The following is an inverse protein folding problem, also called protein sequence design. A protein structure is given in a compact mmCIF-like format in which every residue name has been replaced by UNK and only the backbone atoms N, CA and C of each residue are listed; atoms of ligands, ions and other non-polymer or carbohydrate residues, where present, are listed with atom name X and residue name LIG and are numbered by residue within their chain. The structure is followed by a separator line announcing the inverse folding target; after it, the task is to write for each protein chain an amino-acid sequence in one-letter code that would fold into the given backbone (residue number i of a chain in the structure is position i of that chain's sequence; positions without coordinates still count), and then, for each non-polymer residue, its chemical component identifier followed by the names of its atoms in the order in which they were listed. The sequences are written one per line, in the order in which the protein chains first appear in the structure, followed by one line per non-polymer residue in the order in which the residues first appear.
data_IF_363252346476
#
_entry.id   IF_363252346476
#
_cell.length_a   1.000
_cell.length_b   1.000
_cell.length_c   1.000
_cell.angle_alpha   90.00
_cell.angle_beta   90.00
_cell.angle_gamma   90.00
#
_symmetry.space_group_name_H-M   'P 1'
#
loop_
_entity.id
_entity.type
_entity.pdbx_description
1 polymer ?
#
# COMPACT_ATOMS: atom_id res chain seq x y z
N UNK A 1 -5.44 -11.40 3.38
CA UNK A 1 -5.01 -12.07 2.27
C UNK A 1 -6.30 -13.29 1.98
N UNK A 2 -6.98 -13.41 0.80
CA UNK A 2 -8.04 -14.11 0.98
C UNK A 2 -8.33 -14.00 -0.62
N UNK A 3 -9.50 -14.87 -1.12
CA UNK A 3 -9.93 -14.74 -2.30
C UNK A 3 -10.87 -13.75 -2.56
N UNK A 4 -11.54 -13.44 -3.63
CA UNK A 4 -12.96 -12.58 -4.02
C UNK A 4 -13.66 -13.17 -5.05
N UNK A 5 -14.41 -12.24 -5.64
CA UNK A 5 -15.25 -12.40 -6.85
C UNK A 5 -15.48 -11.47 -7.44
N UNK A 6 -14.90 -10.91 -8.66
CA UNK A 6 -15.16 -9.97 -9.77
C UNK A 6 -15.89 -10.65 -10.70
N UNK A 7 -17.02 -9.68 -11.15
CA UNK A 7 -17.50 -9.89 -12.42
C UNK A 7 -17.23 -11.68 -12.68
N UNK A 8 -17.57 -12.82 -12.07
CA UNK A 8 -17.51 -14.02 -12.08
C UNK A 8 -16.15 -14.42 -11.59
N UNK A 9 -14.80 -14.15 -12.19
CA UNK A 9 -13.73 -14.13 -12.18
C UNK A 9 -12.72 -14.07 -10.78
N UNK A 10 -11.88 -15.42 -10.36
CA UNK A 10 -11.47 -15.33 -8.96
C UNK A 10 -10.31 -14.55 -8.75
N UNK A 11 -10.24 -13.51 -7.82
CA UNK A 11 -9.13 -12.72 -7.55
C UNK A 11 -8.45 -13.23 -6.26
N UNK A 12 -7.37 -12.75 -6.19
CA UNK A 12 -6.47 -13.11 -4.97
C UNK A 12 -6.57 -11.71 -4.25
N UNK A 13 -7.45 -11.50 -2.94
CA UNK A 13 -6.78 -9.80 -2.11
C UNK A 13 -5.59 -10.14 -1.16
N UNK A 14 -5.46 -8.53 -1.05
CA UNK A 14 -4.59 -8.61 -0.23
C UNK A 14 -4.89 -7.29 0.70
N UNK A 15 -4.86 -7.12 1.76
CA UNK A 15 -5.11 -5.99 2.28
C UNK A 15 -4.48 -5.55 3.43
N UNK A 16 -4.45 -4.55 3.99
CA UNK A 16 -3.90 -4.10 5.51
C UNK A 16 -4.90 -3.99 6.38
N UNK A 17 -5.63 -4.36 7.30
CA UNK A 17 -6.71 -4.27 8.17
C UNK A 17 -6.17 -3.50 9.71
N UNK A 18 -6.92 -2.46 9.47
CA UNK A 18 -6.99 -1.65 10.66
C UNK A 18 -8.06 -1.70 11.65
N UNK A 19 -8.95 -2.70 11.54
CA UNK A 19 -9.69 -3.13 12.67
C UNK A 19 -10.19 -4.47 12.57
N UNK A 20 -10.64 -5.00 13.72
CA UNK A 20 -10.96 -6.13 13.79
C UNK A 20 -12.97 -6.38 14.08
N UNK A 21 -13.49 -6.55 13.38
CA UNK A 21 -14.92 -6.55 13.98
C UNK A 21 -15.26 -7.79 14.45
N UNK A 22 -16.24 -7.79 15.18
CA UNK A 22 -17.48 -9.04 16.12
C UNK A 22 -18.71 -9.66 15.24
N UNK A 23 -18.91 -10.62 15.54
CA UNK A 23 -20.71 -10.85 15.03
C UNK A 23 -20.93 -9.66 15.27
N UNK A 24 -21.22 -8.92 16.26
CA UNK A 24 -21.84 -7.58 16.20
C UNK A 24 -21.67 -6.54 15.52
N UNK A 25 -20.69 -6.60 14.67
CA UNK A 25 -20.54 -4.99 14.55
C UNK A 25 -19.81 -4.31 15.02
N UNK A 26 -19.75 -4.49 15.74
CA UNK A 26 -18.47 -3.67 17.06
C UNK A 26 -17.12 -3.95 16.96
N UNK A 27 -16.41 -2.86 17.07
CA UNK A 27 -14.95 -3.23 16.88
C UNK A 27 -14.04 -3.96 18.37
N UNK A 28 -13.56 -4.89 18.02
CA UNK A 28 -13.27 -6.05 18.95
C UNK A 28 -11.84 -5.53 18.71
N UNK A 29 -10.99 -5.06 18.17
CA UNK A 29 -9.51 -5.35 17.91
C UNK A 29 -9.23 -4.21 17.41
N UNK A 30 -8.04 -3.00 17.21
CA UNK A 30 -7.64 -1.53 16.16
C UNK A 30 -6.64 -1.85 16.18
N UNK A 31 -5.70 -1.85 14.94
CA UNK A 31 -4.18 -1.97 14.68
C UNK A 31 -3.70 -1.18 13.86
N UNK A 32 -2.61 -0.23 14.32
CA UNK A 32 -2.21 0.73 13.72
C UNK A 32 -1.43 1.27 12.20
N UNK A 33 -1.86 0.39 11.71
CA UNK A 33 -1.79 0.26 9.97
C UNK A 33 -0.31 -0.07 9.49
N UNK A 34 0.93 -0.66 10.40
CA UNK A 34 1.45 -0.82 10.19
C UNK A 34 2.34 -2.36 9.77
N UNK A 35 3.23 -2.51 8.66
CA UNK A 35 3.07 -4.00 8.49
C UNK A 35 4.21 -4.37 9.21
N UNK A 36 3.86 -5.53 9.76
CA UNK A 36 5.05 -6.54 10.31
C UNK A 36 5.24 -7.30 9.32
N UNK A 37 6.75 -7.69 10.03
CA UNK A 37 7.81 -9.08 9.35
C UNK A 37 6.63 -10.20 8.84
N UNK A 38 5.88 -11.00 9.66
CA UNK A 38 4.48 -11.89 9.62
C UNK A 38 3.76 -11.68 8.34
N UNK A 39 3.02 -10.14 8.30
CA UNK A 39 2.06 -9.68 7.48
C UNK A 39 2.62 -9.78 6.19
N UNK A 40 4.05 -9.46 5.91
CA UNK A 40 4.63 -9.27 4.61
C UNK A 40 5.41 -10.80 4.04
N UNK A 41 5.57 -11.91 5.29
CA UNK A 41 5.71 -12.91 4.55
C UNK A 41 4.42 -13.57 3.72
N UNK A 42 3.23 -13.75 5.20
CA UNK A 42 2.24 -14.21 4.65
C UNK A 42 1.76 -13.55 3.35
N UNK A 43 1.69 -12.33 3.08
CA UNK A 43 1.45 -11.87 1.46
C UNK A 43 2.33 -11.97 0.28
N UNK A 44 3.73 -12.23 0.59
CA UNK A 44 4.71 -13.10 -0.20
C UNK A 44 4.26 -14.23 -0.73
N UNK A 45 4.02 -15.42 -0.02
CA UNK A 45 3.86 -16.28 -0.03
C UNK A 45 2.18 -16.39 -0.74
N UNK A 46 1.14 -15.86 -0.14
CA UNK A 46 -0.19 -15.44 -1.30
C UNK A 46 0.05 -14.89 -2.70
N UNK A 47 1.01 -14.30 -3.09
CA UNK A 47 1.29 -13.79 -4.33
C UNK A 47 1.69 -14.56 -4.78
N UNK A 48 2.95 -15.46 -4.62
CA UNK A 48 3.63 -16.42 -5.41
C UNK A 48 2.69 -17.68 -5.56
N UNK A 49 1.57 -18.10 -4.76
CA UNK A 49 0.46 -18.93 -4.79
C UNK A 49 -0.34 -18.64 -6.23
N UNK A 50 -0.92 -17.13 -5.67
CA UNK A 50 -1.57 -16.69 -6.92
C UNK A 50 -0.70 -16.53 -8.52
N UNK A 51 0.44 -15.69 -8.29
CA UNK A 51 0.81 -16.27 -9.68
C UNK A 51 1.27 -17.98 -10.07
N UNK A 52 1.52 -18.71 -9.21
CA UNK A 52 1.50 -20.50 -9.48
C UNK A 52 0.55 -20.76 -10.35
N UNK A 53 -0.45 -20.22 -10.32
CA UNK A 53 -1.84 -20.64 -11.12
C UNK A 53 -2.54 -19.40 -11.45
N UNK A 54 -1.73 -18.55 -11.63
CA UNK A 54 -2.32 -17.17 -12.84
C UNK A 54 -3.27 -16.65 -12.45
N UNK A 55 -3.73 -16.18 -11.10
CA UNK A 55 -4.56 -15.58 -10.18
C UNK A 55 -4.50 -14.48 -10.41
N UNK A 56 -5.25 -13.35 -10.66
CA UNK A 56 -4.66 -12.04 -10.76
C UNK A 56 -4.81 -11.77 -8.78
N UNK A 57 -4.57 -10.39 -8.73
CA UNK A 57 -4.34 -10.05 -7.37
C UNK A 57 -4.68 -8.60 -7.61
N UNK A 58 -6.11 -8.44 -6.47
CA UNK A 58 -5.79 -6.79 -5.75
C UNK A 58 -4.93 -6.31 -4.71
N UNK A 59 -4.47 -5.63 -4.65
CA UNK A 59 -4.82 -4.76 -3.31
C UNK A 59 -4.90 -3.58 -2.78
N UNK A 60 -5.52 -3.98 -1.80
CA UNK A 60 -5.84 -2.67 -1.19
C UNK A 60 -4.78 -2.41 -0.25
N UNK A 61 -4.35 -0.91 -0.50
CA UNK A 61 -2.88 -0.36 0.37
C UNK A 61 -3.43 0.73 1.25
N UNK A 62 -3.29 0.54 3.03
CA UNK A 62 -3.70 1.21 3.77
C UNK A 62 -2.54 0.91 4.90
N UNK A 63 -1.13 1.57 4.52
CA UNK A 63 -0.14 1.19 5.35
C UNK A 63 0.63 2.66 5.98
N UNK A 64 0.78 2.53 7.14
CA UNK A 64 1.41 4.25 7.55
C UNK A 64 3.03 4.26 7.75
N UNK A 65 3.54 2.32 7.64
CA UNK A 65 4.69 2.52 7.91
C UNK A 65 5.43 0.82 8.24
N UNK A 66 6.35 0.31 8.64
CA UNK A 66 6.48 -0.65 8.85
C UNK A 66 6.51 -0.81 10.64
N UNK A 67 6.47 -1.66 11.33
CA UNK A 67 5.92 -1.83 12.68
C UNK A 67 7.32 -1.99 13.33
N UNK A 68 7.90 -1.22 14.52
CA UNK A 68 9.13 -0.73 14.65
C UNK A 68 8.95 -1.37 16.67
N UNK A 69 9.18 -2.81 16.55
CA UNK A 69 9.69 -3.11 17.55
C UNK A 69 11.07 -4.07 17.46
N UNK A 70 11.34 -4.11 18.80
CA UNK A 70 12.79 -4.74 18.74
C UNK A 70 12.89 -6.32 18.07
N UNK A 71 11.82 -7.08 17.93
CA UNK A 71 11.46 -8.08 17.22
C UNK A 71 11.44 -7.86 15.72
N UNK A 72 10.58 -7.17 15.85
CA UNK A 72 10.04 -6.58 14.21
C UNK A 72 11.24 -6.31 12.69
N UNK A 73 12.07 -5.57 14.14
CA UNK A 73 13.49 -4.59 13.38
C UNK A 73 14.62 -5.77 12.66
N UNK A 74 14.51 -6.82 13.53
CA UNK A 74 15.58 -8.02 13.25
C UNK A 74 15.09 -8.91 11.19
N UNK A 75 13.93 -8.78 11.56
CA UNK A 75 12.92 -9.74 10.53
C UNK A 75 12.55 -8.61 9.31
N UNK A 76 12.04 -7.43 9.51
CA UNK A 76 11.37 -6.68 8.66
C UNK A 76 11.85 -6.23 7.26
N UNK A 77 13.02 -5.99 7.15
CA UNK A 77 13.63 -5.73 5.99
C UNK A 77 13.85 -7.37 4.59
N UNK A 78 13.88 -8.30 5.50
CA UNK A 78 14.16 -9.84 4.94
C UNK A 78 12.76 -9.92 4.42
N UNK A 79 11.95 -9.75 5.22
CA UNK A 79 10.39 -9.90 4.76
C UNK A 79 9.61 -8.63 4.24
N UNK A 80 9.97 -7.64 4.09
CA UNK A 80 9.98 -6.71 3.00
C UNK A 80 10.48 -7.12 1.89
N UNK A 81 11.98 -7.31 2.04
CA UNK A 81 12.51 -7.99 0.31
C UNK A 81 12.11 -8.75 -0.31
N UNK A 82 11.41 -10.22 0.65
CA UNK A 82 10.33 -11.36 0.03
C UNK A 82 9.07 -10.59 -0.60
N UNK A 83 8.39 -9.75 -0.78
CA UNK A 83 7.38 -9.09 -0.37
C UNK A 83 7.41 -8.35 -1.77
N UNK A 84 8.01 -7.47 -1.94
CA UNK A 84 9.00 -6.49 -3.34
C UNK A 84 9.05 -7.85 -4.29
N UNK A 85 10.09 -8.94 -3.48
CA UNK A 85 10.33 -9.91 -4.82
C UNK A 85 9.06 -10.14 -5.23
N UNK A 86 8.13 -10.71 -4.87
CA UNK A 86 7.00 -11.59 -5.22
C UNK A 86 6.20 -10.88 -5.86
N UNK A 87 5.66 -9.76 -5.18
CA UNK A 87 5.23 -8.78 -6.54
C UNK A 87 6.26 -8.29 -7.79
N UNK A 88 7.35 -7.75 -7.99
CA UNK A 88 7.94 -8.08 -8.95
C UNK A 88 8.37 -8.95 -10.05
N UNK A 89 8.32 -10.55 -9.26
CA UNK A 89 8.26 -11.86 -10.06
C UNK A 89 6.80 -11.68 -10.68
N UNK A 90 5.82 -11.77 -10.05
CA UNK A 90 4.35 -12.14 -10.62
C UNK A 90 4.05 -11.43 -11.63
N UNK A 91 3.77 -12.71 -12.57
CA UNK A 91 3.70 -11.79 -14.02
C UNK A 91 1.70 -11.76 -14.26
N UNK A 92 0.99 -12.56 -13.54
CA UNK A 92 -0.43 -12.53 -13.77
C UNK A 92 -0.87 -10.93 -13.09
N UNK A 93 -1.83 -10.54 -13.55
CA UNK A 93 -2.15 -9.36 -13.60
C UNK A 93 -2.35 -8.55 -11.87
N UNK A 94 -2.11 -7.29 -11.88
CA UNK A 94 -2.00 -7.03 -10.54
C UNK A 94 -2.67 -5.51 -10.54
N UNK A 95 -3.35 -4.93 -9.87
CA UNK A 95 -4.57 -3.67 -9.41
C UNK A 95 -3.88 -3.49 -7.84
N UNK A 96 -3.76 -2.41 -7.63
CA UNK A 96 -3.41 -1.49 -6.48
C UNK A 96 -4.33 -0.86 -6.43
N UNK A 97 -5.18 -0.33 -5.31
CA UNK A 97 -6.26 0.58 -4.50
C UNK A 97 -5.55 1.31 -3.62
N UNK A 98 -5.25 2.19 -3.56
CA UNK A 98 -4.49 3.06 -2.06
C UNK A 98 -5.66 3.71 -1.55
N UNK A 99 -6.53 2.43 -0.69
CA UNK A 99 -7.78 3.54 0.42
C UNK A 99 -7.56 4.31 1.49
N UNK A 100 -6.47 4.27 1.80
CA UNK A 100 -5.80 5.29 2.96
C UNK A 100 -4.40 5.84 2.68
N UNK A 101 -3.83 5.38 3.71
CA UNK A 101 -2.33 6.03 4.22
C UNK A 101 -1.21 4.95 2.92
N UNK A 102 -0.21 5.53 2.45
CA UNK A 102 0.30 4.99 1.46
C UNK A 102 1.89 5.72 2.01
N UNK A 103 2.62 5.14 2.71
CA UNK A 103 3.60 6.14 3.55
C UNK A 103 5.27 5.23 2.84
N UNK A 104 6.30 6.36 3.62
CA UNK A 104 7.30 5.34 2.77
C UNK A 104 7.82 4.15 1.96
N UNK A 105 8.59 3.36 2.30
CA UNK A 105 9.06 1.94 1.87
C UNK A 105 8.02 0.71 1.88
N UNK A 106 7.11 1.24 2.83
CA UNK A 106 5.86 0.07 3.73
C UNK A 106 5.31 -0.06 2.24
N UNK A 107 4.92 1.34 1.61
CA UNK A 107 3.89 1.50 0.80
C UNK A 107 4.08 0.52 -0.76
N UNK A 108 5.63 0.74 -0.47
CA UNK A 108 6.44 0.20 -2.00
C UNK A 108 5.91 -1.28 -1.78
N UNK A 109 6.37 -2.24 -0.67
CA UNK A 109 6.45 -3.33 -0.32
C UNK A 109 4.71 -3.68 -0.75
N UNK A 110 3.90 -3.12 -0.78
CA UNK A 110 2.53 -3.23 -0.67
C UNK A 110 1.88 -2.75 -2.28
N UNK A 111 2.59 -3.68 -3.04
CA UNK A 111 2.24 -3.95 -5.13
C UNK A 111 2.75 -2.63 -5.48
N UNK A 112 4.18 -1.92 -5.39
CA UNK A 112 4.21 -0.79 -6.16
C UNK A 112 4.42 -1.32 -7.58
N UNK A 113 4.60 -2.49 -7.82
CA UNK A 113 4.35 -2.72 -9.41
C UNK A 113 3.68 -3.35 -10.37
N UNK A 114 2.30 -2.96 -9.74
CA UNK A 114 1.18 -3.09 -10.07
C UNK A 114 1.11 -2.58 -11.42
N UNK A 115 -0.12 -3.39 -12.51
CA UNK A 115 -0.10 -2.70 -13.64
C UNK A 115 -1.11 -1.32 -13.99
N UNK A 116 -2.08 -1.54 -12.56
CA UNK A 116 -2.46 -0.19 -12.48
C UNK A 116 -2.57 0.05 -11.21
N UNK A 117 -2.51 1.34 -10.69
CA UNK A 117 -2.33 1.71 -9.45
C UNK A 117 -3.66 3.07 -9.28
N UNK A 118 -4.53 2.54 -8.57
CA UNK A 118 -5.44 3.79 -8.11
C UNK A 118 -5.94 4.30 -6.97
N UNK A 119 -6.29 5.27 -6.65
CA UNK A 119 -6.51 5.88 -5.56
C UNK A 119 -7.59 6.47 -5.06
N UNK A 120 -8.02 6.32 -3.73
CA UNK A 120 -9.46 7.29 -3.17
C UNK A 120 -8.80 9.03 -2.83
N UNK A 121 -10.14 9.60 -2.88
CA UNK A 121 -9.40 11.14 -2.95
C UNK A 121 -9.04 11.36 -1.59
N UNK A 122 -9.04 11.15 -0.64
CA UNK A 122 -8.71 11.29 0.79
C UNK A 122 -7.71 10.15 0.99
N UNK A 123 -6.71 9.57 0.15
CA UNK A 123 -5.67 8.48 0.04
C UNK A 123 -4.52 9.85 1.02
N UNK A 124 -3.35 9.39 1.79
CA UNK A 124 -2.38 9.87 1.70
C UNK A 124 -1.26 9.29 1.62
N UNK A 125 -0.54 10.14 0.34
CA UNK A 125 0.83 9.39 -0.59
C UNK A 125 1.85 9.86 -0.43
N UNK A 126 2.82 9.61 0.39
CA UNK A 126 4.23 10.63 0.77
C UNK A 126 5.47 9.68 1.14
N UNK A 127 6.34 9.85 1.35
CA UNK A 127 7.15 9.58 1.74
C UNK A 127 7.63 9.07 3.00
N UNK A 128 6.93 10.16 4.04
CA UNK A 128 6.71 9.78 5.33
C UNK A 128 5.37 10.62 5.72
N UNK A 129 5.28 10.81 7.19
CA UNK A 129 3.70 11.24 7.78
C UNK A 129 3.95 12.75 7.78
N UNK A 130 3.35 13.19 7.17
CA UNK A 130 3.41 14.94 7.17
C UNK A 130 3.90 15.81 8.38
N UNK A 131 3.95 15.22 9.74
CA UNK A 131 4.21 15.50 10.50
C UNK A 131 5.66 15.22 11.35
N UNK A 132 6.21 14.39 10.83
CA UNK A 132 7.58 14.03 10.44
C UNK A 132 8.31 14.82 9.56
N UNK A 133 7.66 15.04 8.23
CA UNK A 133 8.06 15.79 7.89
C UNK A 133 8.30 17.43 7.64
N UNK A 134 7.30 17.81 8.33
CA UNK A 134 7.39 19.21 9.06
C UNK A 134 8.76 19.35 9.78
N UNK A 135 8.67 17.99 10.85
CA UNK A 135 9.75 18.16 12.05
C UNK A 135 11.00 18.51 11.47
N UNK A 136 11.50 17.82 10.31
CA UNK A 136 12.47 17.71 9.22
C UNK A 136 12.92 18.82 8.59
N UNK A 137 12.08 18.91 7.94
CA UNK A 137 12.12 20.21 6.64
C UNK A 137 12.16 22.02 7.32
N UNK A 138 11.54 21.67 8.45
CA UNK A 138 11.46 23.30 9.16
C UNK A 138 11.87 22.95 10.63
N UNK A 139 13.21 22.41 10.92
CA UNK A 139 13.70 22.06 12.02
C UNK A 139 14.36 23.47 13.02
N UNK A 140 14.60 24.27 11.96
CA UNK A 140 15.21 25.94 12.62
C UNK A 140 14.31 26.42 12.73
N UNK A 141 12.73 26.59 12.20
CA UNK A 141 11.99 27.68 12.64
C UNK A 141 11.28 26.99 13.45
N UNK A 142 10.96 25.97 13.59
CA UNK A 142 10.47 25.10 14.81
C UNK A 142 11.35 25.34 16.41
N UNK A 143 12.82 25.43 16.34
CA UNK A 143 13.26 25.51 17.14
C UNK A 143 13.10 27.16 17.79
N UNK A 144 13.26 28.29 16.89
CA UNK A 144 12.63 29.33 17.54
C UNK A 144 11.39 29.83 17.60
N UNK A 145 10.39 28.85 17.57
CA UNK A 145 9.15 29.12 17.57
C UNK A 145 8.66 29.54 19.06
N UNK A 146 7.95 30.51 19.60
CA UNK A 146 7.36 30.33 20.88
C UNK A 146 6.51 29.18 20.72
N UNK A 147 5.41 28.71 20.14
CA UNK A 147 4.49 27.62 20.07
C UNK A 147 4.87 26.71 18.60
N UNK A 148 5.82 26.01 19.70
CA UNK A 148 6.35 24.62 18.40
C UNK A 148 5.15 23.89 17.79
N UNK A 149 3.99 23.70 18.43
CA UNK A 149 3.00 22.56 18.06
C UNK A 149 1.98 23.05 17.49
N UNK A 150 2.08 24.59 17.28
CA UNK A 150 1.14 25.26 16.56
C UNK A 150 1.92 25.21 15.03
N UNK A 151 2.98 25.37 15.20
CA UNK A 151 4.01 25.79 13.73
C UNK A 151 3.94 24.73 12.94
N UNK A 152 4.30 23.20 13.89
CA UNK A 152 4.27 21.47 13.22
C UNK A 152 2.87 21.27 12.77
N UNK A 153 1.98 21.75 13.41
CA UNK A 153 0.65 21.83 13.20
C UNK A 153 0.11 22.30 11.60
N UNK A 154 1.05 23.27 11.67
CA UNK A 154 0.08 24.67 10.34
C UNK A 154 1.20 23.73 9.23
N UNK A 155 2.80 23.68 9.68
CA UNK A 155 3.54 23.29 8.15
C UNK A 155 3.26 21.86 7.75
N UNK A 156 2.67 20.73 8.81
CA UNK A 156 2.33 19.31 8.23
C UNK A 156 1.01 19.26 7.77
N UNK A 157 0.00 20.70 7.81
CA UNK A 157 -1.45 20.45 7.03
C UNK A 157 -0.62 21.11 5.63
N UNK A 158 0.22 22.17 5.53
CA UNK A 158 0.51 22.58 4.19
C UNK A 158 1.46 21.83 3.37
N UNK A 159 2.00 20.30 4.00
CA UNK A 159 2.68 19.53 3.62
C UNK A 159 2.11 18.44 2.95
N UNK A 160 0.77 18.14 3.45
CA UNK A 160 -0.14 17.06 3.60
C UNK A 160 -0.75 17.60 2.33
N UNK A 161 -1.04 18.99 2.17
CA UNK A 161 -1.69 19.23 0.49
C UNK A 161 -1.01 19.67 -0.57
N UNK A 162 0.31 20.05 0.10
CA UNK A 162 1.53 19.98 -0.99
C UNK A 162 2.10 18.58 -1.62
N UNK A 163 2.08 18.07 -1.60
CA UNK A 163 2.96 16.71 -0.89
C UNK A 163 2.29 15.72 -1.47
N UNK A 164 1.76 15.24 -0.20
CA UNK A 164 0.92 13.87 0.33
C UNK A 164 -0.67 13.91 -0.27
N UNK A 165 -0.91 14.22 -1.04
CA UNK A 165 -2.64 14.23 -1.37
C UNK A 165 -2.44 13.61 -2.88
N UNK A 166 -3.34 12.52 -2.74
CA UNK A 166 -4.03 11.79 -3.99
C UNK A 166 -3.62 12.47 -5.63
N UNK A 167 -4.35 13.95 -5.36
CA UNK A 167 -4.14 15.05 -6.16
C UNK A 167 -2.72 14.84 -6.79
N UNK A 168 -1.76 15.55 -5.63
CA UNK A 168 -0.40 15.55 -5.83
C UNK A 168 0.21 14.09 -6.78
N UNK A 169 -0.31 12.83 -5.91
CA UNK A 169 0.58 11.75 -6.28
C UNK A 169 0.50 11.48 -7.75
N UNK A 170 -0.75 11.78 -8.22
CA UNK A 170 -1.41 11.15 -9.41
C UNK A 170 -0.64 12.85 -10.54
N UNK A 171 -0.65 13.78 -10.43
CA UNK A 171 0.08 14.79 -11.10
C UNK A 171 1.76 14.28 -11.15
N UNK A 172 2.18 13.40 -10.39
CA UNK A 172 3.34 12.89 -10.72
C UNK A 172 3.80 11.63 -10.83
N UNK A 173 2.67 11.12 -11.53
CA UNK A 173 2.59 9.51 -12.07
C UNK A 173 2.40 8.50 -11.42
N UNK A 174 2.06 8.50 -9.37
CA UNK A 174 2.09 7.67 -8.91
C UNK A 174 0.95 6.57 -8.84
N UNK A 175 -0.05 7.46 -9.69
CA UNK A 175 -1.29 7.05 -9.38
C UNK A 175 -1.80 7.20 -10.85
N UNK A 176 -2.61 6.01 -11.75
CA UNK A 176 -2.71 6.49 -12.92
C UNK A 176 -4.45 7.28 -12.59
N UNK A 177 -5.31 7.23 -11.79
CA UNK A 177 -6.37 7.39 -11.43
C UNK A 177 -7.03 7.68 -10.15
N UNK A 178 -7.15 8.65 -10.16
CA UNK A 178 -8.79 9.38 -8.35
C UNK A 178 -9.40 8.66 -8.73
N UNK A 179 -10.27 7.66 -7.83
CA UNK A 179 -11.65 7.06 -8.18
C UNK A 179 -12.37 7.27 -6.70
N UNK A 180 -13.58 7.33 -6.91
CA UNK A 180 -14.41 7.26 -5.48
C UNK A 180 -14.75 6.07 -4.93
N UNK A 181 -14.64 5.74 -3.48
CA UNK A 181 -14.76 4.57 -2.94
C UNK A 181 -15.97 3.82 -3.65
N UNK A 182 -16.94 3.86 -3.89
CA UNK A 182 -18.17 3.36 -4.53
C UNK A 182 -18.21 2.99 -5.81
N UNK A 183 -17.32 3.62 -6.78
CA UNK A 183 -16.94 3.07 -8.01
C UNK A 183 -15.56 1.94 -7.64
N UNK A 184 -15.20 1.41 -6.45
CA UNK A 184 -14.00 1.09 -7.10
C UNK A 184 -14.02 -0.62 -7.36
N UNK A 185 -15.52 -1.29 -6.40
CA UNK A 185 -15.85 -2.46 -7.37
C UNK A 185 -15.81 -2.22 -8.87
N UNK A 186 -16.21 -1.60 -9.28
CA UNK A 186 -16.91 -1.42 -10.89
C UNK A 186 -15.25 -0.98 -11.49
N UNK A 187 -14.22 -0.04 -11.17
CA UNK A 187 -13.02 0.33 -11.77
C UNK A 187 -12.33 -0.62 -11.60
N UNK A 188 -12.15 -2.00 -10.49
CA UNK A 188 -10.85 -2.92 -10.21
C UNK A 188 -11.51 -3.85 -11.47
N UNK A 189 -12.81 -4.52 -11.83
CA UNK A 189 -13.22 -5.08 -12.41
C UNK A 189 -13.15 -4.65 -14.02
N UNK A 190 -13.40 -3.57 -14.15
CA UNK A 190 -13.11 -3.21 -15.53
C UNK A 190 -11.31 -3.53 -15.90
N UNK A 191 -10.27 -3.14 -14.82
CA UNK A 191 -9.22 -3.21 -15.01
C UNK A 191 -8.74 -4.69 -15.01
N UNK A 192 -9.33 -5.42 -14.26
CA UNK A 192 -8.76 -7.11 -14.82
C UNK A 192 -9.22 -7.66 -15.81
N UNK A 193 -10.70 -7.06 -16.50
CA UNK A 193 -11.09 -7.09 -18.09
C UNK A 193 -9.93 -6.58 -19.05
N UNK A 194 -9.19 -5.08 -18.97
CA UNK A 194 -8.62 -4.96 -19.82
C UNK A 194 -7.02 -6.23 -19.34
N UNK A 195 -6.34 -6.05 -18.02
CA UNK A 195 -5.66 -7.27 -17.97
C UNK A 195 -5.43 -8.63 -18.83
N UNK A 196 -6.74 -9.25 -18.49
CA UNK A 196 -6.80 -10.10 -18.83
C UNK A 196 -5.99 -11.31 -20.30
N UNK A 197 -5.66 -10.44 -21.15
CA UNK A 197 -4.89 -10.86 -22.20
C UNK A 197 -3.33 -10.43 -21.89
N UNK A 198 -2.95 -10.03 -20.54
CA UNK A 198 -1.33 -10.11 -20.45
C UNK A 198 -0.89 -10.89 -20.08
N UNK A 199 0.28 -10.75 -21.25
CA UNK A 199 1.31 -11.69 -21.18
C UNK A 199 2.90 -11.22 -20.70
N UNK A 200 3.37 -12.26 -19.83
CA UNK A 200 4.76 -11.14 -19.31
C UNK A 200 6.13 -12.46 -19.70
N UNK A 201 6.72 -12.25 -20.30
CA UNK A 201 7.90 -13.28 -20.46
C UNK A 201 8.90 -12.74 -19.00
N UNK A 202 9.44 -13.10 -18.54
CA UNK A 202 10.49 -13.13 -17.74
C UNK A 202 11.63 -14.41 -17.58
N UNK A 203 12.99 -14.01 -17.25
CA UNK A 203 13.83 -14.56 -17.79
C UNK A 203 13.52 -15.50 -16.53
N UNK A 204 14.51 -16.81 -17.02
CA UNK A 204 14.93 -18.25 -16.03
C UNK A 204 15.08 -18.08 -15.06
N UNK A 205 14.91 -17.92 -13.29
CA UNK A 205 15.54 -17.97 -12.67
C UNK A 205 16.00 -19.85 -12.06
N UNK A 206 16.93 -19.84 -11.21
CA UNK A 206 17.19 -21.03 -10.39
C UNK A 206 16.79 -20.97 -9.02
N UNK A 207 16.65 -19.73 -8.55
CA UNK A 207 16.37 -19.43 -7.31
C UNK A 207 15.73 -18.11 -7.06
N UNK A 208 14.77 -18.19 -5.62
CA UNK A 208 14.60 -16.66 -5.08
C UNK A 208 16.12 -16.06 -4.96
N UNK A 209 15.92 -14.50 -4.38
CA UNK A 209 16.89 -13.52 -3.97
C UNK A 209 16.88 -13.59 -2.37
N UNK A 210 15.85 -13.66 -2.19
CA UNK A 210 15.40 -14.01 -0.12
C UNK A 210 14.60 -15.53 0.53
#
# INVERSE_FOLDING_TARGET
TGFIRLNGNTIGAIANRTALYDEEGKEAETFDGTLSAEGAEKAAEFVNFCDAFSIPVLTLTNVTGYKATKCQEKRIAKAAAKLIYAFHDMTAPKVNVIVGAANGTASLAMNNSADMTYAWPQATIGMMDPVSAAKIMYADEIAKADDKNALISEKAAAYAKLQASAESAAKRGYVDSIIAPETTRQIAAAAFEMLFTKREDRPAKKHGTV
#
